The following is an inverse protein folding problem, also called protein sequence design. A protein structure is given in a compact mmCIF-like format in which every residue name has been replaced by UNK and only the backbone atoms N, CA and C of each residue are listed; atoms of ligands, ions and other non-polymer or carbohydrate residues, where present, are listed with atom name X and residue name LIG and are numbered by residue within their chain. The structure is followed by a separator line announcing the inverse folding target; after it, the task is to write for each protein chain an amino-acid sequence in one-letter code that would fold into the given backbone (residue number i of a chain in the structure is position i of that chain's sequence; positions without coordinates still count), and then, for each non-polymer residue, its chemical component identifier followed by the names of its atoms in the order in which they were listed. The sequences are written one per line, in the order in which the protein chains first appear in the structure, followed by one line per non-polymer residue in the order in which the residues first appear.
data_IF_130024519058
#
_entry.id   IF_130024519058
#
_cell.length_a   1.000
_cell.length_b   1.000
_cell.length_c   1.000
_cell.angle_alpha   90.00
_cell.angle_beta   90.00
_cell.angle_gamma   90.00
#
_symmetry.space_group_name_H-M   'P 1'
#
loop_
_entity.id
_entity.type
_entity.pdbx_description
1 polymer ?
#
# COMPACT_ATOMS: atom_id res chain seq x y z
N UNK A 1 -14.78 15.79 9.96
CA UNK A 1 -14.56 14.42 9.44
C UNK A 1 -14.54 14.74 8.28
N UNK A 2 -13.19 14.43 7.09
CA UNK A 2 -12.58 14.25 6.32
C UNK A 2 -13.72 13.41 5.48
N UNK A 3 -14.79 13.24 4.13
CA UNK A 3 -15.05 12.49 3.49
C UNK A 3 -14.41 11.85 2.53
N UNK A 4 -14.15 11.00 1.53
CA UNK A 4 -13.72 10.51 0.49
C UNK A 4 -13.57 11.16 -0.61
N UNK A 5 -14.83 12.46 -0.51
CA UNK A 5 -15.16 13.08 -1.77
C UNK A 5 -14.60 14.46 -1.67
N UNK A 6 -13.11 14.40 -0.76
CA UNK A 6 -12.63 15.66 -0.28
C UNK A 6 -11.00 15.36 -1.46
N UNK A 7 -10.97 13.15 -1.53
CA UNK A 7 -9.83 13.34 -1.96
C UNK A 7 -9.39 13.77 -2.91
N UNK A 8 -10.75 14.25 -3.87
CA UNK A 8 -10.91 14.43 -5.48
C UNK A 8 -9.82 15.60 -5.95
N UNK A 9 -9.36 16.86 -4.53
CA UNK A 9 -7.82 17.50 -4.84
C UNK A 9 -6.61 17.73 -4.44
N UNK A 10 -6.46 15.86 -4.19
CA UNK A 10 -4.82 15.71 -4.52
C UNK A 10 -4.47 14.55 -5.66
N UNK A 11 -3.33 14.98 -5.53
CA UNK A 11 -2.64 13.77 -7.16
C UNK A 11 -2.07 12.53 -6.70
N UNK A 12 -2.21 12.20 -5.82
CA UNK A 12 -1.75 11.03 -4.96
C UNK A 12 -2.66 10.74 -4.13
N UNK A 13 -3.15 9.15 -3.89
CA UNK A 13 -3.16 8.78 -2.45
C UNK A 13 -2.98 7.47 -2.01
N UNK A 14 -2.74 7.22 -0.95
CA UNK A 14 -1.96 6.19 -0.46
C UNK A 14 -2.71 5.64 0.63
N UNK A 15 -3.18 4.64 0.32
CA UNK A 15 -4.23 3.44 1.30
C UNK A 15 -3.03 2.92 1.61
N UNK A 16 -2.99 3.82 3.14
CA UNK A 16 -2.21 2.63 4.15
C UNK A 16 -2.69 2.79 5.95
N UNK A 17 -2.38 2.49 6.59
CA UNK A 17 -3.04 2.42 8.09
C UNK A 17 -3.16 1.04 9.07
N UNK A 18 -2.10 0.51 9.91
CA UNK A 18 -2.24 -0.62 10.26
C UNK A 18 -1.63 -1.83 9.23
N UNK A 19 -2.13 -3.16 9.00
CA UNK A 19 -1.74 -3.72 7.37
C UNK A 19 -2.92 -3.97 6.58
N UNK A 20 -2.86 -3.26 5.55
CA UNK A 20 -3.72 -2.86 4.31
C UNK A 20 -4.76 -4.11 3.99
N UNK A 21 -3.27 -5.26 3.88
CA UNK A 21 -3.64 -6.72 3.37
C UNK A 21 -3.90 -7.83 4.39
N UNK A 22 -4.50 -7.35 5.70
CA UNK A 22 -4.96 -8.10 6.90
C UNK A 22 -6.27 -8.12 6.41
N UNK A 23 -7.09 -7.06 5.87
CA UNK A 23 -8.47 -7.25 5.41
C UNK A 23 -8.77 -6.74 3.75
N UNK A 24 -8.42 -7.08 2.99
CA UNK A 24 -8.40 -7.62 1.75
C UNK A 24 -9.16 -6.82 0.90
N UNK A 25 -10.54 -7.44 1.52
CA UNK A 25 -12.03 -7.01 1.35
C UNK A 25 -12.30 -5.94 1.37
N UNK A 26 -11.89 -4.91 2.50
CA UNK A 26 -12.35 -3.92 2.80
C UNK A 26 -11.34 -2.74 2.15
N UNK A 27 -10.08 -3.20 2.27
CA UNK A 27 -9.18 -2.29 1.37
C UNK A 27 -9.38 -2.41 0.14
N UNK A 28 -9.99 -3.24 -0.57
CA UNK A 28 -10.52 -3.46 -2.10
C UNK A 28 -11.29 -2.55 -2.19
N UNK A 29 -12.69 -2.41 -1.46
CA UNK A 29 -13.96 -1.71 -1.23
C UNK A 29 -13.66 0.10 -1.37
N UNK A 30 -12.49 0.42 -0.26
CA UNK A 30 -11.75 1.77 -0.17
C UNK A 30 -11.53 2.45 -1.49
N UNK A 31 -10.15 1.36 -2.16
CA UNK A 31 -10.02 1.58 -3.59
C UNK A 31 -10.25 1.56 -4.45
N UNK A 32 -11.90 1.18 -4.17
CA UNK A 32 -13.11 0.99 -5.58
C UNK A 32 -13.76 2.48 -5.61
N UNK A 33 -14.34 2.98 -4.09
CA UNK A 33 -14.52 4.11 -3.65
C UNK A 33 -13.90 5.38 -3.93
N UNK A 34 -12.59 4.84 -4.42
CA UNK A 34 -11.73 5.97 -4.88
C UNK A 34 -11.71 6.56 -5.95
N UNK A 35 -11.58 5.13 -6.81
CA UNK A 35 -11.84 5.06 -8.21
C UNK A 35 -13.03 5.41 -9.24
N UNK A 36 -14.14 4.95 -8.45
CA UNK A 36 -15.36 5.37 -9.10
C UNK A 36 -15.48 7.10 -8.36
N UNK A 37 -15.59 7.98 -7.17
CA UNK A 37 -14.97 9.19 -6.82
C UNK A 37 -14.17 9.80 -8.48
N UNK A 38 -12.98 9.34 -8.56
CA UNK A 38 -12.15 9.77 -9.48
C UNK A 38 -13.07 9.67 -11.35
N UNK A 39 -13.21 8.71 -11.61
CA UNK A 39 -14.22 8.37 -12.88
C UNK A 39 -15.22 9.30 -13.18
N UNK A 40 -16.22 9.60 -11.76
CA UNK A 40 -16.91 10.84 -12.15
C UNK A 40 -16.83 11.94 -12.12
N UNK A 41 -15.50 12.23 -11.05
CA UNK A 41 -14.77 13.80 -11.02
C UNK A 41 -14.18 13.82 -12.64
N UNK A 42 -13.51 12.90 -13.54
CA UNK A 42 -13.00 12.90 -14.79
C UNK A 42 -11.38 13.48 -14.19
N UNK A 43 -10.95 12.62 -12.85
CA UNK A 43 -9.83 13.18 -12.50
C UNK A 43 -8.65 11.88 -12.96
N UNK A 44 -8.58 11.64 -14.51
CA UNK A 44 -7.94 10.67 -14.81
C UNK A 44 -6.19 10.32 -14.68
N UNK A 45 -6.25 11.00 -14.16
CA UNK A 45 -4.43 11.52 -13.36
C UNK A 45 -3.66 11.51 -12.29
N UNK A 46 -4.77 11.28 -11.17
CA UNK A 46 -4.75 10.70 -9.57
C UNK A 46 -4.30 9.45 -9.97
N UNK A 47 -3.48 9.14 -9.26
CA UNK A 47 -2.78 8.04 -8.57
C UNK A 47 -2.92 7.27 -7.29
N UNK A 48 -2.93 6.07 -7.29
CA UNK A 48 -3.01 5.48 -6.51
C UNK A 48 -2.33 4.61 -5.58
N UNK A 49 -1.54 4.41 -4.92
CA UNK A 49 -0.56 3.70 -4.01
C UNK A 49 -1.07 2.90 -3.52
N UNK A 50 -1.17 1.93 -2.73
CA UNK A 50 -1.47 0.69 -2.05
C UNK A 50 0.40 0.50 -1.11
N UNK A 51 0.50 1.09 0.43
CA UNK A 51 1.45 0.63 0.93
C UNK A 51 1.13 -0.50 2.24
N UNK A 52 1.97 -1.79 2.25
CA UNK A 52 1.68 -2.77 2.84
C UNK A 52 3.29 -3.58 3.34
N UNK A 53 3.21 -4.43 4.11
CA UNK A 53 4.56 -5.76 4.75
C UNK A 53 4.07 -6.78 4.15
N UNK A 54 2.34 -6.74 4.15
CA UNK A 54 2.16 -7.98 4.10
C UNK A 54 1.94 -8.63 2.82
N UNK A 55 2.19 -10.26 2.67
CA UNK A 55 2.33 -10.41 1.62
C UNK A 55 0.56 -10.95 1.89
N UNK A 56 -0.64 -11.12 1.23
CA UNK A 56 -1.73 -12.42 0.91
C UNK A 56 -2.16 -12.60 -0.61
N UNK A 57 -2.20 -13.96 -1.10
CA UNK A 57 -2.62 -14.67 -2.01
C UNK A 57 -3.65 -13.33 -2.90
N UNK A 58 -4.66 -12.66 -2.24
CA UNK A 58 -6.21 -12.38 -2.60
C UNK A 58 -5.37 -10.56 -3.07
N UNK A 59 -3.84 -10.07 -2.86
CA UNK A 59 -3.27 -8.63 -3.39
C UNK A 59 -3.90 -8.77 -4.75
N UNK A 60 -3.63 -10.04 -5.25
CA UNK A 60 -4.16 -9.72 -6.87
C UNK A 60 -5.22 -9.52 -7.26
N UNK A 61 -6.41 -9.04 -6.60
CA UNK A 61 -7.73 -8.59 -7.01
C UNK A 61 -7.39 -7.18 -6.73
N UNK A 62 -6.70 -6.67 -6.02
CA UNK A 62 -5.85 -5.33 -5.62
C UNK A 62 -5.15 -4.88 -6.62
N UNK A 63 -4.41 -5.56 -7.14
CA UNK A 63 -3.60 -5.29 -8.28
C UNK A 63 -4.40 -4.51 -9.72
N UNK A 64 -5.44 -4.60 -10.20
CA UNK A 64 -5.83 -4.24 -11.40
C UNK A 64 -6.35 -2.66 -10.82
N UNK A 65 -6.84 -2.05 -9.56
CA UNK A 65 -7.36 -0.76 -9.10
C UNK A 65 -6.40 0.08 -8.48
N UNK A 66 -5.29 -0.42 -8.47
CA UNK A 66 -4.07 0.53 -7.84
C UNK A 66 -2.76 0.91 -9.30
N UNK A 67 -2.31 1.76 -8.87
CA UNK A 67 -1.21 2.13 -10.22
C UNK A 67 0.35 2.38 -9.47
N UNK A 68 0.21 1.77 -8.12
CA UNK A 68 1.36 1.19 -7.16
C UNK A 68 1.53 0.88 -5.98
N UNK A 69 2.18 0.36 -6.12
CA UNK A 69 2.03 -0.54 -4.83
C UNK A 69 3.82 0.25 -3.74
N UNK A 70 4.05 0.32 -2.44
CA UNK A 70 4.95 0.15 -1.62
C UNK A 70 5.14 -1.16 -0.88
N UNK A 71 6.14 -1.99 -0.87
CA UNK A 71 5.82 -3.10 0.11
C UNK A 71 7.44 -2.80 0.87
N UNK A 72 7.02 -3.32 2.22
CA UNK A 72 7.97 -2.92 3.22
C UNK A 72 8.24 -4.33 3.77
N UNK A 73 9.47 -4.19 3.96
CA UNK A 73 10.24 -4.87 4.83
C UNK A 73 10.98 -4.48 6.42
N UNK A 74 10.43 -5.06 7.55
CA UNK A 74 10.65 -4.24 8.61
C UNK A 74 12.08 -4.62 9.08
N UNK A 75 12.20 -4.09 10.12
CA UNK A 75 13.34 -5.14 11.30
C UNK A 75 12.47 -6.10 12.04
N UNK A 76 13.08 -7.98 12.54
CA UNK A 76 13.03 -8.22 12.74
C UNK A 76 12.28 -9.66 11.86
N UNK A 77 11.84 -9.22 10.21
CA UNK A 77 11.56 -9.64 9.48
C UNK A 77 11.90 -11.41 9.08
N UNK A 78 11.00 -12.19 9.91
CA UNK A 78 10.91 -14.13 10.03
C UNK A 78 11.29 -14.36 8.90
N UNK A 79 11.12 -15.85 8.66
CA UNK A 79 11.37 -16.73 7.92
C UNK A 79 9.43 -16.41 6.93
N UNK A 80 8.35 -16.73 7.68
CA UNK A 80 6.85 -16.47 7.27
C UNK A 80 7.01 -14.74 6.23
N UNK A 81 8.03 -14.19 6.89
CA UNK A 81 7.41 -12.47 6.23
C UNK A 81 8.36 -12.22 4.87
N UNK A 82 9.83 -12.79 5.22
CA UNK A 82 10.67 -13.10 3.25
C UNK A 82 10.29 -14.03 2.57
N UNK A 83 9.43 -14.52 3.00
CA UNK A 83 8.55 -15.55 2.11
C UNK A 83 7.39 -15.05 1.52
N UNK A 84 7.21 -13.98 2.46
CA UNK A 84 5.61 -13.40 1.84
C UNK A 84 6.27 -12.11 0.63
N UNK A 85 7.64 -11.59 1.04
CA UNK A 85 8.58 -10.64 -0.26
C UNK A 85 8.64 -11.36 -1.48
N UNK A 86 8.88 -13.16 -1.36
CA UNK A 86 9.49 -13.28 -2.61
C UNK A 86 8.32 -13.85 -3.27
N UNK A 87 7.03 -14.05 -2.71
CA UNK A 87 5.64 -14.09 -3.09
C UNK A 87 5.26 -12.92 -3.98
N UNK A 88 5.27 -11.90 -3.16
CA UNK A 88 4.79 -10.96 -3.91
C UNK A 88 5.97 -10.23 -4.72
N UNK A 89 7.49 -10.73 -4.58
CA UNK A 89 7.69 -10.41 -6.26
C UNK A 89 7.38 -11.10 -7.19
N UNK A 90 6.82 -12.22 -7.03
CA UNK A 90 6.83 -13.56 -8.41
C UNK A 90 5.57 -12.67 -8.22
N UNK A 91 4.39 -12.13 -7.45
CA UNK A 91 2.73 -11.56 -8.41
C UNK A 91 3.27 -10.42 -8.99
N UNK A 92 4.38 -9.61 -8.56
CA UNK A 92 4.26 -8.22 -9.34
C UNK A 92 5.05 -8.90 -10.24
N UNK A 93 5.39 -10.07 -10.96
CA UNK A 93 5.92 -10.16 -12.24
C UNK A 93 5.20 -10.10 -13.41
N UNK A 94 5.50 -8.61 -14.47
CA UNK A 94 5.10 -8.48 -15.43
C UNK A 94 3.65 -7.85 -15.12
N UNK A 95 3.29 -7.56 -14.16
CA UNK A 95 2.47 -6.25 -13.60
C UNK A 95 3.18 -4.76 -14.30
N UNK A 96 1.72 -3.86 -14.30
CA UNK A 96 2.38 -2.51 -15.32
C UNK A 96 2.18 -1.64 -14.29
N UNK A 97 2.04 -1.31 -12.70
CA UNK A 97 2.60 -0.79 -11.93
C UNK A 97 3.65 -0.52 -11.07
N UNK A 98 3.80 0.72 -10.38
CA UNK A 98 5.32 1.01 -9.86
C UNK A 98 4.83 0.44 -8.78
N UNK A 99 5.93 -0.72 -8.54
CA UNK A 99 6.42 -1.68 -7.77
C UNK A 99 7.19 -0.76 -7.04
N UNK A 100 7.42 -0.70 -5.52
CA UNK A 100 8.27 -0.17 -4.74
C UNK A 100 8.60 -0.78 -3.31
N UNK A 101 9.98 -0.93 -3.40
CA UNK A 101 10.46 -1.72 -1.98
C UNK A 101 11.45 -0.64 -1.04
N UNK A 102 10.96 -1.00 -0.15
CA UNK A 102 11.33 -0.42 1.40
C UNK A 102 11.61 -1.24 2.17
N UNK A 103 13.44 -1.19 2.44
CA UNK A 103 13.96 -2.14 3.63
C UNK A 103 14.56 -1.42 4.86
N UNK A 104 14.18 -2.09 5.87
CA UNK A 104 14.70 -1.60 6.88
C UNK A 104 16.32 -1.94 6.95
N UNK A 105 16.92 -1.23 7.23
CA UNK A 105 18.70 -1.79 7.55
C UNK A 105 18.88 -2.65 8.81
N UNK A 106 18.54 -2.84 9.02
CA UNK A 106 17.98 -3.75 10.57
C UNK A 106 17.86 -5.59 9.59
N UNK A 107 17.38 -5.66 8.86
CA UNK A 107 17.22 -6.56 8.16
C UNK A 107 18.41 -7.36 7.57
N UNK A 108 18.87 -8.31 8.44
CA UNK A 108 19.95 -8.98 7.73
C UNK A 108 20.13 -10.36 7.28
N UNK A 109 19.18 -10.69 6.79
CA UNK A 109 18.58 -11.43 6.27
C UNK A 109 19.21 -11.25 5.01
N UNK A 110 19.73 -12.15 3.78
CA UNK A 110 20.04 -12.20 2.68
C UNK A 110 18.60 -12.10 1.83
N UNK A 111 18.67 -10.95 0.70
CA UNK A 111 17.31 -11.28 -0.26
C UNK A 111 17.29 -11.26 -1.18
N UNK A 112 16.86 -12.18 -2.08
CA UNK A 112 16.73 -12.57 -3.55
C UNK A 112 16.00 -11.18 -4.21
N UNK A 113 16.97 -10.48 -4.51
CA UNK A 113 16.29 -9.31 -5.65
C UNK A 113 15.81 -9.63 -6.92
N UNK A 114 14.73 -9.45 -7.76
CA UNK A 114 14.49 -8.98 -8.90
C UNK A 114 14.49 -7.52 -9.21
N UNK A 115 15.37 -7.14 -9.76
CA UNK A 115 15.56 -5.79 -9.99
C UNK A 115 14.58 -5.13 -11.16
N UNK A 116 14.11 -6.02 -12.16
CA UNK A 116 13.07 -5.62 -12.99
C UNK A 116 12.05 -5.56 -12.25
N UNK A 117 11.79 -6.14 -11.41
CA UNK A 117 10.49 -5.87 -10.75
C UNK A 117 9.77 -4.72 -9.85
N UNK A 118 11.18 -4.22 -9.28
CA UNK A 118 10.93 -3.33 -8.39
C UNK A 118 11.47 -2.02 -9.18
N UNK A 119 10.36 -1.03 -9.40
CA UNK A 119 10.71 0.48 -10.09
C UNK A 119 11.59 0.92 -9.29
N UNK A 120 11.70 1.34 -8.02
CA UNK A 120 12.33 1.71 -6.96
C UNK A 120 12.39 0.56 -5.48
N UNK A 121 13.84 0.35 -4.95
CA UNK A 121 14.50 0.23 -3.90
C UNK A 121 14.93 1.32 -2.81
N UNK A 122 14.42 1.22 -1.87
CA UNK A 122 15.38 2.28 -0.31
C UNK A 122 15.60 1.69 0.47
N UNK A 123 16.93 1.98 1.24
CA UNK A 123 17.12 1.21 2.13
C UNK A 123 16.85 2.65 3.23
N UNK A 124 15.79 2.41 4.31
CA UNK A 124 15.88 3.42 5.64
C UNK A 124 15.19 3.10 6.88
N UNK A 125 15.10 4.08 7.99
CA UNK A 125 15.02 3.14 8.92
C UNK A 125 13.31 3.46 8.92
N UNK A 126 12.86 2.76 9.96
CA UNK A 126 11.09 3.11 10.33
C UNK A 126 11.34 4.33 11.08
N UNK A 127 9.77 5.11 11.01
CA UNK A 127 10.02 6.01 11.82
C UNK A 127 8.61 5.34 12.85
N UNK A 128 8.73 5.72 14.03
CA UNK A 128 7.82 5.20 15.01
C UNK A 128 6.96 6.29 15.08
N UNK A 129 5.56 5.28 15.18
CA UNK A 129 4.25 6.17 15.69
C UNK A 129 4.74 7.68 16.16
N UNK A 130 3.77 8.94 15.55
CA UNK A 130 3.95 9.98 16.13
C UNK A 130 4.88 10.78 15.69
N UNK A 131 6.43 9.77 15.17
CA UNK A 131 7.21 10.75 14.55
C UNK A 131 7.17 10.57 12.91
N UNK A 132 6.46 10.67 12.51
CA UNK A 132 6.05 10.94 10.85
C UNK A 132 5.22 11.63 10.94
N UNK A 133 5.77 13.07 10.28
CA UNK A 133 5.13 14.55 10.48
C UNK A 133 4.05 14.17 8.84
N UNK A 134 2.69 14.32 8.93
CA UNK A 134 2.20 14.63 7.64
C UNK A 134 3.07 15.80 7.21
N UNK A 135 3.21 15.72 5.84
CA UNK A 135 3.89 17.42 5.01
C UNK A 135 2.92 18.17 4.71
N UNK A 136 2.91 19.50 4.91
CA UNK A 136 1.78 20.73 5.27
C UNK A 136 0.24 20.35 4.24
N UNK A 137 1.25 19.40 2.77
CA UNK A 137 0.15 19.51 2.01
C UNK A 137 -0.64 18.11 1.87
N UNK A 138 -0.44 17.36 2.86
CA UNK A 138 -0.93 16.29 2.94
C UNK A 138 -1.78 15.85 3.64
N UNK A 139 -3.05 15.08 3.72
CA UNK A 139 -4.68 15.24 4.29
C UNK A 139 -4.51 13.67 4.49
N UNK A 140 -4.45 13.30 6.22
CA UNK A 140 -4.69 12.21 6.51
C UNK A 140 -6.48 11.72 7.12
N UNK A 141 -6.77 10.62 5.99
CA UNK A 141 -8.36 10.51 6.35
C UNK A 141 -8.17 9.18 6.82
N UNK A 142 -8.96 9.66 8.12
CA UNK A 142 -9.21 8.32 8.63
C UNK A 142 -10.80 7.61 8.19
N UNK A 143 -10.75 5.99 7.95
CA UNK A 143 -11.87 5.41 8.04
C UNK A 143 -12.15 4.56 8.58
N UNK A 144 -13.12 5.07 9.47
CA UNK A 144 -14.13 4.05 10.82
C UNK A 144 -14.02 2.75 10.83
N UNK A 145 -13.83 1.65 11.76
CA UNK A 145 -14.01 0.98 11.30
C UNK A 145 -15.70 0.62 11.64
N UNK A 146 -15.98 0.24 10.27
CA UNK A 146 -18.00 -0.50 10.70
C UNK A 146 -17.52 -1.11 11.54
N UNK A 147 -18.40 -1.16 12.74
CA UNK A 147 -18.78 -2.38 13.99
C UNK A 147 -19.16 -3.46 13.25
N UNK A 148 -18.78 -4.84 13.07
CA UNK A 148 -19.61 -5.55 12.98
C UNK A 148 -20.87 -5.45 13.62
N UNK A 149 -21.92 -5.41 13.29
CA UNK A 149 -23.28 -5.66 13.91
C UNK A 149 -23.36 -6.93 13.73
N UNK A 150 -23.06 -7.46 15.08
CA UNK A 150 -23.33 -9.25 15.76
C UNK A 150 -24.89 -8.93 15.23
N UNK A 151 -25.20 -9.32 14.31
CA UNK A 151 -27.06 -10.17 14.54
C UNK A 151 -26.90 -11.70 14.53
#
# INVERSE_FOLDING_TARGET
PCEIADLTSYDMICVTGGEPMLNVSRTLSIIRSIRDLRFRAGLDRQTIYLYTALFAEDAKWVLPWVDGIHFSLHDGADTPEIVGFHQMQDLLKGWSGSARLYIDPRVKTLLSLEPPVWSRIEVKPWLEDGKCPLPEDDLLVLTERAEEEKA
#
